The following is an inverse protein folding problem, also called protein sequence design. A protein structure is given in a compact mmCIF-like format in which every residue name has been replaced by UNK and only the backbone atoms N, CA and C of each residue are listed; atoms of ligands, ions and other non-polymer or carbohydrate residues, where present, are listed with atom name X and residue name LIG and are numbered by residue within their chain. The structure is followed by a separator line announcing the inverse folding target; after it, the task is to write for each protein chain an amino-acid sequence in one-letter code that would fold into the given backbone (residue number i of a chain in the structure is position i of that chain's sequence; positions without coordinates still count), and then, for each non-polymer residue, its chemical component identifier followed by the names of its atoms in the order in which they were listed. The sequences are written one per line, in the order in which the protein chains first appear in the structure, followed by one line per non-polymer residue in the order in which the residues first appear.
data_IF_479297297758
#
_entry.id   IF_479297297758
#
_cell.length_a   1.000
_cell.length_b   1.000
_cell.length_c   1.000
_cell.angle_alpha   90.00
_cell.angle_beta   90.00
_cell.angle_gamma   90.00
#
_symmetry.space_group_name_H-M   'P 1'
#
loop_
_entity.id
_entity.type
_entity.pdbx_description
1 polymer ?
#
# COMPACT_ATOMS: atom_id res chain seq x y z
N UNK A 1 -1.99 9.22 17.54
CA UNK A 1 -3.60 8.53 16.40
C UNK A 1 -2.46 7.53 15.17
N UNK A 2 -1.67 8.13 15.41
CA UNK A 2 -0.70 7.36 14.49
C UNK A 2 -0.67 5.86 14.80
N UNK A 3 -0.38 5.68 15.86
CA UNK A 3 -0.58 3.98 16.83
C UNK A 3 -1.88 2.96 16.70
N UNK A 4 -2.99 3.87 15.79
CA UNK A 4 -4.36 3.28 15.53
C UNK A 4 -4.18 2.87 13.93
N UNK A 5 -2.79 3.48 13.31
CA UNK A 5 -2.87 2.99 11.78
C UNK A 5 -1.42 1.76 11.80
N UNK A 6 -1.36 1.26 12.63
CA UNK A 6 -0.35 0.48 12.52
C UNK A 6 -0.57 -0.91 13.46
N UNK A 7 -0.72 -1.83 12.83
CA UNK A 7 -0.97 -3.53 13.22
C UNK A 7 0.28 -3.79 14.58
N UNK A 8 -0.01 -4.04 15.70
CA UNK A 8 0.73 -4.56 17.05
C UNK A 8 1.98 -5.71 16.49
N UNK A 9 2.73 -5.11 16.75
CA UNK A 9 4.16 -6.02 16.76
C UNK A 9 5.11 -5.61 15.11
N UNK A 10 4.48 -4.82 14.32
CA UNK A 10 5.24 -3.90 12.95
C UNK A 10 5.23 -3.09 13.59
N UNK A 11 5.52 -2.71 14.62
CA UNK A 11 5.67 -0.77 15.21
C UNK A 11 6.90 -0.34 14.73
N UNK A 12 8.24 -1.46 14.28
CA UNK A 12 9.04 -1.23 14.19
C UNK A 12 10.03 -1.57 12.50
N UNK A 13 8.95 -1.87 12.13
CA UNK A 13 8.99 -2.37 10.15
C UNK A 13 9.44 -0.74 9.67
N UNK A 14 10.42 -1.08 8.54
CA UNK A 14 10.57 0.35 7.73
C UNK A 14 9.30 0.69 6.81
N UNK A 15 8.51 0.09 6.33
CA UNK A 15 7.47 0.15 5.64
C UNK A 15 6.80 1.65 6.23
N UNK A 16 6.86 1.66 7.12
CA UNK A 16 5.98 2.69 7.95
C UNK A 16 6.97 4.34 7.75
N UNK A 17 8.47 4.38 7.50
CA UNK A 17 9.22 5.41 7.64
C UNK A 17 8.70 6.64 7.07
N UNK A 18 8.17 6.61 5.82
CA UNK A 18 7.90 7.81 5.25
C UNK A 18 6.38 8.15 6.09
N UNK A 19 5.66 7.21 6.28
CA UNK A 19 4.16 7.61 7.54
C UNK A 19 4.87 8.10 8.05
N UNK A 20 5.44 7.50 9.27
CA UNK A 20 5.92 8.28 10.52
C UNK A 20 6.82 9.50 10.31
N UNK A 21 7.50 10.06 9.22
CA UNK A 21 7.70 10.76 9.33
C UNK A 21 7.18 12.17 8.37
N UNK A 22 6.49 11.73 7.40
CA UNK A 22 5.54 13.07 7.08
C UNK A 22 4.28 13.41 8.50
N UNK A 23 4.03 12.33 9.06
CA UNK A 23 2.96 12.73 9.97
C UNK A 23 3.84 13.46 11.09
N UNK A 24 4.97 13.36 11.56
CA UNK A 24 5.82 14.24 12.39
C UNK A 24 5.88 15.28 11.83
N UNK A 25 6.63 15.61 10.51
CA UNK A 25 7.33 16.78 10.17
C UNK A 25 6.24 17.51 9.17
N UNK A 26 5.10 16.93 8.67
CA UNK A 26 4.15 17.76 7.81
C UNK A 26 2.77 17.87 8.68
N UNK A 27 2.60 19.29 9.17
CA UNK A 27 1.16 19.57 9.72
C UNK A 27 0.24 19.35 8.76
N UNK A 28 -0.09 19.30 7.55
CA UNK A 28 -1.27 18.96 6.80
C UNK A 28 -1.26 17.66 6.84
N UNK A 29 0.01 16.87 5.93
CA UNK A 29 -0.63 15.31 6.61
C UNK A 29 -0.85 15.16 7.32
N UNK A 30 -0.18 15.35 8.42
CA UNK A 30 -0.97 15.00 10.22
C UNK A 30 -2.40 15.46 10.27
N UNK A 31 -2.25 16.28 9.73
CA UNK A 31 -4.04 16.83 10.25
C UNK A 31 -4.82 16.04 9.52
N UNK A 32 -4.81 15.87 7.64
CA UNK A 32 -5.59 14.52 7.09
C UNK A 32 -5.95 13.75 7.55
N UNK A 33 -4.76 12.66 8.05
CA UNK A 33 -5.07 11.71 8.60
C UNK A 33 -5.40 11.46 9.36
N UNK A 34 -5.43 12.11 10.90
CA UNK A 34 -6.06 12.80 11.79
C UNK A 34 -7.66 12.64 11.46
N UNK A 35 -8.35 13.89 10.91
CA UNK A 35 -9.48 14.17 10.23
C UNK A 35 -10.01 12.72 9.79
N UNK A 36 -9.17 12.01 8.71
CA UNK A 36 -9.62 10.66 8.02
C UNK A 36 -9.94 10.03 9.59
N UNK A 37 -8.85 9.06 10.28
CA UNK A 37 -9.11 8.46 11.35
C UNK A 37 -10.45 8.54 12.01
N UNK A 38 -10.71 9.95 12.65
CA UNK A 38 -11.86 10.43 12.95
C UNK A 38 -13.10 10.34 12.61
N UNK A 39 -13.07 10.23 11.09
CA UNK A 39 -14.34 10.05 10.26
C UNK A 39 -14.20 8.65 9.79
N UNK A 40 -13.41 7.40 10.20
CA UNK A 40 -13.52 6.73 9.76
C UNK A 40 -13.34 6.10 8.38
N UNK A 41 -12.52 7.39 7.55
CA UNK A 41 -11.97 7.18 6.24
C UNK A 41 -10.96 6.80 5.84
N UNK A 42 -9.82 7.14 7.00
CA UNK A 42 -8.71 6.63 6.66
C UNK A 42 -8.09 5.36 7.82
N UNK A 43 -7.82 4.31 7.55
CA UNK A 43 -7.35 3.51 7.95
C UNK A 43 -5.43 2.62 7.98
N UNK A 44 -5.07 1.98 8.61
CA UNK A 44 -4.17 1.33 8.56
C UNK A 44 -4.23 0.16 7.33
N UNK A 45 -3.29 -0.68 7.42
CA UNK A 45 -3.53 -1.93 6.71
C UNK A 45 -4.20 -3.28 7.83
N UNK A 46 -5.32 -3.51 7.68
CA UNK A 46 -5.84 -4.83 8.80
C UNK A 46 -5.25 -6.07 8.97
N UNK A 47 -5.38 -6.07 10.14
CA UNK A 47 -5.05 -7.74 10.42
C UNK A 47 -4.41 -8.81 9.28
N UNK A 48 -6.39 -8.54 8.81
CA UNK A 48 -6.93 -9.16 7.43
C UNK A 48 -6.12 -9.64 6.65
N UNK A 49 -5.60 -7.75 6.12
CA UNK A 49 -4.70 -7.99 5.20
C UNK A 49 -3.20 -8.56 5.01
N UNK A 50 -2.85 -8.75 6.55
CA UNK A 50 -1.36 -8.44 6.53
C UNK A 50 -1.81 -9.93 6.77
N UNK A 51 -2.49 -10.84 7.05
CA UNK A 51 -2.76 -12.20 7.13
C UNK A 51 -2.81 -12.94 5.55
N UNK A 52 -3.71 -12.11 4.79
CA UNK A 52 -3.33 -12.32 2.90
C UNK A 52 -2.30 -12.34 2.82
N UNK A 53 -1.29 -10.68 2.63
CA UNK A 53 0.04 -10.91 2.33
C UNK A 53 0.92 -12.07 2.71
N UNK A 54 0.68 -12.33 4.44
CA UNK A 54 1.86 -13.89 4.95
C UNK A 54 1.58 -14.65 4.15
N UNK A 55 0.06 -15.18 3.84
CA UNK A 55 -0.44 -16.41 2.89
C UNK A 55 0.51 -16.49 1.59
N UNK A 56 0.82 -15.63 1.05
CA UNK A 56 0.73 -14.96 -0.22
C UNK A 56 2.02 -16.68 -0.55
N UNK A 57 1.98 -17.72 -1.82
CA UNK A 57 3.12 -18.21 -2.03
C UNK A 57 4.90 -17.52 -3.04
N UNK A 58 5.00 -16.79 -1.84
CA UNK A 58 6.42 -16.17 -2.38
C UNK A 58 7.52 -17.40 -2.36
N UNK A 59 7.73 -17.64 -3.71
CA UNK A 59 9.21 -18.27 -4.05
C UNK A 59 10.18 -17.67 -4.66
N UNK A 60 10.93 -16.67 -3.38
CA UNK A 60 12.23 -15.89 -4.18
C UNK A 60 13.25 -16.63 -2.73
N UNK A 61 14.28 -16.60 -3.25
CA UNK A 61 15.35 -17.23 -2.17
C UNK A 61 15.49 -16.20 -1.23
N UNK A 62 15.40 -16.53 -0.18
CA UNK A 62 15.62 -15.86 1.36
C UNK A 62 14.13 -15.09 1.58
N UNK A 63 12.94 -14.88 1.07
CA UNK A 63 12.01 -14.07 1.34
C UNK A 63 10.86 -15.46 1.86
N UNK A 64 10.62 -15.66 2.98
CA UNK A 64 9.50 -16.16 3.74
C UNK A 64 8.58 -15.94 3.48
N UNK A 65 7.90 -14.93 3.60
CA UNK A 65 6.78 -13.69 3.21
C UNK A 65 6.75 -12.76 2.52
N UNK A 66 5.93 -12.15 2.29
CA UNK A 66 5.25 -10.88 1.77
C UNK A 66 6.07 -10.11 3.28
N UNK A 67 5.45 -10.18 4.00
CA UNK A 67 5.94 -9.54 5.03
C UNK A 67 7.12 -8.71 5.82
N UNK A 68 8.33 -9.44 5.07
CA UNK A 68 9.31 -9.26 5.59
C UNK A 68 10.04 -8.09 4.59
N UNK A 69 9.07 -8.17 3.45
CA UNK A 69 9.26 -7.08 2.33
C UNK A 69 8.95 -5.46 2.85
N UNK A 70 8.03 -5.63 3.82
CA UNK A 70 7.50 -4.38 3.96
C UNK A 70 8.62 -4.38 5.62
N UNK A 71 8.89 -5.49 6.63
CA UNK A 71 10.08 -5.08 7.45
C UNK A 71 10.98 -4.13 6.74
N UNK A 72 11.29 -4.71 5.79
CA UNK A 72 12.43 -4.16 5.41
C UNK A 72 12.65 -2.82 4.78
N UNK A 73 11.58 -2.72 4.29
CA UNK A 73 11.24 -1.06 3.49
C UNK A 73 11.43 -1.08 2.12
N UNK A 74 11.61 -2.18 1.31
CA UNK A 74 10.89 -2.08 0.03
C UNK A 74 9.99 -1.31 -0.68
N UNK A 75 8.64 -1.25 -0.09
CA UNK A 75 7.79 -0.40 -0.34
C UNK A 75 8.99 1.31 -0.67
N UNK A 76 9.23 1.71 0.25
CA UNK A 76 10.14 2.68 -0.06
C UNK A 76 10.73 3.23 -0.88
N UNK A 77 10.18 3.02 -1.99
CA UNK A 77 11.05 2.97 -3.96
C UNK A 77 10.62 1.75 -4.58
N UNK A 78 9.76 1.16 -4.44
CA UNK A 78 9.53 0.06 -5.67
C UNK A 78 7.73 0.17 -5.36
N UNK A 79 7.30 1.44 -4.98
CA UNK A 79 5.77 1.53 -5.09
C UNK A 79 5.07 0.76 -6.40
N UNK A 80 5.15 0.11 -7.30
CA UNK A 80 5.09 -0.28 -8.41
C UNK A 80 5.29 -1.81 -8.12
N UNK A 81 5.73 -2.24 -7.61
CA UNK A 81 6.10 -4.08 -7.27
C UNK A 81 5.50 -4.36 -6.02
N UNK A 82 4.87 -3.13 -5.09
CA UNK A 82 4.47 -3.56 -3.91
C UNK A 82 3.18 -3.35 -3.85
N UNK A 83 2.81 -2.33 -4.68
CA UNK A 83 1.35 -2.01 -5.20
C UNK A 83 0.49 -3.26 -5.63
N UNK A 84 1.68 -3.57 -7.25
CA UNK A 84 0.46 -4.94 -7.84
C UNK A 84 1.26 -6.44 -7.10
N UNK A 85 1.93 -6.76 -6.01
CA UNK A 85 2.33 -7.66 -5.17
C UNK A 85 0.63 -7.68 -4.11
N UNK A 86 0.68 -6.18 -3.52
CA UNK A 86 -0.64 -6.24 -2.72
C UNK A 86 -1.69 -6.41 -3.52
N UNK A 87 -2.24 -5.86 -4.79
CA UNK A 87 -3.15 -6.20 -5.67
C UNK A 87 -3.50 -7.78 -5.55
N UNK A 88 -2.71 -9.05 -5.77
CA UNK A 88 -3.22 -10.09 -5.91
C UNK A 88 -3.88 -10.42 -4.78
N UNK A 89 -3.58 -9.98 -3.77
CA UNK A 89 -5.04 -10.36 -2.56
C UNK A 89 -6.06 -9.96 -2.93
N UNK A 90 -6.53 -9.09 -3.80
CA UNK A 90 -7.62 -8.11 -4.21
C UNK A 90 -8.60 -8.78 -4.74
N UNK A 91 -9.89 -8.56 -4.79
CA UNK A 91 -11.00 -9.39 -5.91
C UNK A 91 -10.72 -8.88 -6.98
N UNK A 92 -11.18 -7.35 -7.05
CA UNK A 92 -11.12 -6.61 -8.44
C UNK A 92 -10.24 -5.31 -8.52
N UNK A 93 -9.26 -5.29 -8.46
CA UNK A 93 -7.91 -4.02 -7.59
C UNK A 93 -8.02 -3.27 -9.51
N UNK A 94 -7.77 -1.93 -9.74
CA UNK A 94 -7.23 -1.33 -10.48
C UNK A 94 -6.00 -0.60 -9.89
N UNK A 95 -4.53 -0.97 -10.64
CA UNK A 95 -3.18 -0.53 -10.76
C UNK A 95 -2.93 1.23 -11.13
N UNK A 96 -3.54 2.00 -10.24
CA UNK A 96 -2.76 3.32 -10.78
C UNK A 96 -2.06 4.01 -10.80
N UNK A 97 -1.27 4.82 -11.61
CA UNK A 97 0.08 6.05 -11.72
C UNK A 97 -0.50 7.27 -11.67
N UNK A 98 0.55 7.99 -11.12
CA UNK A 98 0.10 9.18 -11.29
C UNK A 98 1.26 9.75 -10.52
N UNK A 99 0.90 10.73 -9.40
CA UNK A 99 1.89 11.95 -8.85
C UNK A 99 0.84 11.99 -7.11
N UNK A 100 1.83 12.65 -5.88
CA UNK A 100 1.40 12.83 -5.23
C UNK A 100 1.83 13.83 -4.39
N UNK A 101 1.38 15.03 -4.05
CA UNK A 101 2.53 15.93 -3.26
C UNK A 101 2.94 15.78 -1.99
N UNK A 102 2.23 14.84 -1.20
CA UNK A 102 3.27 14.94 -0.07
C UNK A 102 4.56 14.10 -0.22
N UNK A 103 4.81 13.40 -1.83
CA UNK A 103 5.72 12.36 -1.50
C UNK A 103 7.15 13.18 -2.56
N UNK A 104 6.60 14.57 -2.87
CA UNK A 104 7.96 14.98 -3.64
C UNK A 104 9.01 15.30 -2.63
N UNK A 105 10.42 15.30 -3.45
CA UNK A 105 11.39 15.34 -2.54
C UNK A 105 11.56 14.01 -1.20
N UNK A 106 10.35 13.28 -1.36
CA UNK A 106 11.14 12.01 -0.62
C UNK A 106 12.23 11.06 -1.38
N UNK A 107 12.77 10.37 0.14
CA UNK A 107 13.81 9.00 -1.01
C UNK A 107 14.15 9.25 -2.35
N UNK A 108 12.37 8.19 -2.69
CA UNK A 108 12.41 7.59 -3.94
C UNK A 108 11.31 8.41 -4.98
N UNK A 109 10.74 9.63 -4.46
CA UNK A 109 10.01 10.07 -5.27
C UNK A 109 9.92 11.84 -5.29
N UNK A 110 11.60 11.95 -5.81
CA UNK A 110 11.65 13.60 -6.14
C UNK A 110 10.74 14.57 -6.69
N UNK A 111 10.03 14.20 -7.66
CA UNK A 111 9.28 14.52 -8.62
C UNK A 111 7.72 14.33 -8.11
N UNK A 112 7.41 13.47 -6.83
CA UNK A 112 6.03 12.70 -6.29
C UNK A 112 5.33 12.04 -7.45
N UNK A 113 6.25 11.15 -8.05
CA UNK A 113 5.71 9.83 -8.95
C UNK A 113 5.12 8.88 -7.83
N UNK A 114 4.23 8.22 -8.06
CA UNK A 114 3.74 6.99 -7.81
C UNK A 114 2.56 5.95 -7.71
N UNK A 115 2.39 5.32 -7.44
CA UNK A 115 1.83 3.46 -7.87
C UNK A 115 0.48 3.82 -6.42
N UNK A 116 -0.32 3.55 -6.88
CA UNK A 116 -1.12 2.80 -5.68
C UNK A 116 -2.69 1.92 -6.20
N UNK A 117 -3.61 1.71 -5.35
CA UNK A 117 -4.12 0.27 -5.56
C UNK A 117 -5.59 1.13 -5.41
N UNK A 118 -6.35 0.57 -6.81
CA UNK A 118 -8.05 1.33 -6.42
C UNK A 118 -8.62 -0.09 -5.90
N UNK A 119 -9.16 -0.02 -5.23
CA UNK A 119 -10.18 -1.77 -4.78
C UNK A 119 -11.56 -0.66 -4.56
N UNK A 120 -12.52 -1.04 -5.06
CA UNK A 120 -13.71 -0.63 -4.85
C UNK A 120 -14.05 0.62 -4.55
N UNK A 121 -14.59 0.82 -3.71
CA UNK A 121 -14.65 2.32 -2.80
C UNK A 121 -13.30 2.88 -1.75
N UNK A 122 -12.15 2.27 -2.19
CA UNK A 122 -11.00 2.64 -1.39
C UNK A 122 -9.71 2.54 -2.12
N UNK A 123 -8.80 3.75 -1.69
CA UNK A 123 -7.38 3.67 -1.95
C UNK A 123 -6.56 2.76 -1.04
N UNK A 124 -5.40 1.66 -1.45
CA UNK A 124 -4.86 1.25 -0.98
C UNK A 124 -3.18 1.65 -1.07
N UNK A 125 -2.48 2.13 -0.58
CA UNK A 125 -1.47 3.15 -0.42
C UNK A 125 -0.11 2.19 0.44
N UNK A 126 0.81 1.58 -0.92
CA UNK A 126 1.92 0.90 -0.06
C UNK A 126 2.78 1.56 0.62
N UNK A 127 3.25 2.93 -0.07
CA UNK A 127 4.10 3.67 0.65
C UNK A 127 3.67 4.82 1.80
N UNK A 128 2.46 4.46 1.84
CA UNK A 128 1.83 5.20 3.64
C UNK A 128 1.53 3.91 3.78
N UNK A 129 1.43 3.03 3.66
CA UNK A 129 0.74 1.69 4.21
C UNK A 129 -0.42 2.28 4.64
N UNK A 130 -1.37 3.05 4.09
CA UNK A 130 -2.95 3.53 4.73
C UNK A 130 -4.13 2.86 3.64
N UNK A 131 -5.26 2.41 3.69
CA UNK A 131 -6.35 2.37 2.82
C UNK A 131 -7.39 3.50 3.54
N UNK A 132 -7.76 4.08 2.24
CA UNK A 132 -8.19 5.72 2.28
C UNK A 132 -9.60 5.46 1.84
N UNK A 133 -10.65 5.94 2.03
CA UNK A 133 -11.85 5.94 1.20
C UNK A 133 -11.88 7.09 0.26
N UNK A 134 -12.61 6.38 -0.70
CA UNK A 134 -12.60 7.39 -2.17
C UNK A 134 -12.84 8.81 -2.22
N UNK A 135 -13.64 8.31 -1.33
CA UNK A 135 -14.46 10.11 -1.40
C UNK A 135 -13.54 11.22 -0.61
N UNK A 136 -12.72 10.52 0.47
CA UNK A 136 -11.59 11.30 0.93
C UNK A 136 -10.51 11.50 0.56
N UNK A 137 -9.86 10.84 -0.72
CA UNK A 137 -8.73 10.78 -1.16
C UNK A 137 -8.57 12.29 -2.12
N UNK A 138 -9.23 12.87 -1.80
CA UNK A 138 -9.15 14.10 -2.75
C UNK A 138 -8.03 15.36 -1.92
N UNK A 139 -8.38 14.92 -0.70
CA UNK A 139 -6.98 15.44 0.61
C UNK A 139 -5.95 15.07 0.46
N UNK A 140 -5.56 14.05 0.06
CA UNK A 140 -4.24 13.24 -0.12
C UNK A 140 -3.38 13.47 -1.15
N UNK A 141 -3.99 14.78 -1.98
CA UNK A 141 -2.95 15.33 -2.93
C UNK A 141 -2.50 14.70 -3.99
N UNK A 142 -3.56 13.21 -4.45
CA UNK A 142 -3.41 12.21 -5.58
C UNK A 142 -3.56 13.05 -6.59
N UNK A 143 -2.58 12.79 -7.74
CA UNK A 143 -3.64 13.14 -9.62
C UNK A 143 -2.66 11.94 -10.02
N UNK A 144 -3.72 11.08 -10.11
CA UNK A 144 -4.43 10.63 -11.64
C UNK A 144 -3.67 10.83 -12.77
N UNK A 145 -2.83 9.86 -13.24
CA UNK A 145 -2.68 10.11 -14.94
C UNK A 145 -2.66 8.50 -15.63
N UNK A 146 -2.57 7.67 -15.15
CA UNK A 146 -2.86 6.43 -15.56
C UNK A 146 -3.98 5.09 -14.74
N UNK A 147 -5.09 4.47 -15.41
CA UNK A 147 -5.12 3.65 -14.31
C UNK A 147 -5.84 2.51 -15.41
N UNK A 148 -5.12 1.07 -15.04
CA UNK A 148 -5.16 -0.06 -15.78
C UNK A 148 -6.43 -1.09 -14.64
N UNK A 149 -7.22 -2.08 -15.24
CA UNK A 149 -7.58 -3.15 -14.81
C UNK A 149 -6.64 -4.29 -14.89
N UNK A 150 -5.96 -4.53 -13.80
CA UNK A 150 -4.52 -6.06 -14.24
C UNK A 150 -5.71 -7.31 -14.68
N UNK A 151 -6.11 -7.64 -14.10
CA UNK A 151 -7.28 -8.49 -14.55
C UNK A 151 -7.67 -9.03 -15.66
N UNK A 152 -7.47 -8.06 -17.22
CA UNK A 152 -7.29 -7.72 -18.08
C UNK A 152 -5.93 -8.69 -18.96
N UNK A 153 -4.66 -8.93 -18.33
CA UNK A 153 -3.43 -9.23 -18.60
C UNK A 153 -3.13 -10.79 -18.16
N UNK A 154 -3.60 -11.48 -18.85
CA UNK A 154 -3.29 -12.86 -18.59
C UNK A 154 -2.04 -13.22 -17.78
N UNK A 155 -0.83 -12.86 -17.68
CA UNK A 155 0.28 -12.36 -17.08
C UNK A 155 -0.14 -12.20 -15.57
N UNK A 156 -0.77 -11.24 -15.14
CA UNK A 156 -1.45 -10.83 -14.39
C UNK A 156 -1.92 -12.08 -13.61
N UNK A 157 -3.18 -12.44 -13.99
CA UNK A 157 -4.17 -13.21 -13.89
C UNK A 157 -3.38 -14.61 -13.06
N UNK A 158 -2.10 -15.35 -14.12
CA UNK A 158 -1.72 -16.60 -13.77
C UNK A 158 -0.40 -15.97 -12.25
N UNK A 159 -0.20 -15.07 -12.57
CA UNK A 159 0.84 -14.67 -11.27
C UNK A 159 -0.32 -14.56 -10.06
N UNK A 160 -1.04 -14.20 -10.24
CA UNK A 160 -2.22 -13.96 -9.04
C UNK A 160 -2.97 -14.91 -8.80
N UNK A 161 -3.08 -16.19 -9.32
CA UNK A 161 -3.84 -17.58 -9.47
C UNK A 161 -2.57 -18.43 -8.77
N UNK A 162 -1.38 -18.14 -9.05
CA UNK A 162 -0.14 -18.70 -8.06
C UNK A 162 0.32 -18.43 -6.61
N UNK A 163 0.29 -16.89 -6.84
CA UNK A 163 0.37 -15.95 -5.81
C UNK A 163 -0.44 -16.78 -4.20
N UNK A 164 -1.97 -17.12 -4.81
CA UNK A 164 -2.71 -17.11 -3.99
C UNK A 164 -3.39 -18.76 -3.33
N UNK A 165 -2.58 -19.80 -4.60
CA UNK A 165 -2.78 -21.01 -4.79
C UNK A 165 -2.67 -21.87 -3.50
N UNK A 166 -3.86 -22.14 -2.29
CA UNK A 166 -3.95 -22.61 -1.01
C UNK A 166 -2.87 -23.90 -1.20
N UNK A 167 -2.97 -24.94 -2.39
CA UNK A 167 -2.36 -26.50 -2.38
C UNK A 167 -1.00 -25.92 -2.33
N UNK A 168 -0.03 -25.54 -3.00
CA UNK A 168 1.28 -24.93 -3.50
C UNK A 168 1.90 -24.62 -1.55
N UNK A 169 1.31 -24.14 -0.44
CA UNK A 169 1.75 -23.75 1.04
C UNK A 169 2.76 -24.78 1.33
N UNK A 170 3.59 -23.69 1.81
CA UNK A 170 4.46 -24.44 2.49
C UNK A 170 4.39 -25.21 4.17
#
# INVERSE_FOLDING_TARGET
MLDKLIVKGTENYKCYDILKDLYANNPEFKKIVDEGIESGKVSGFSQELWDKLDMQNIRSRGVNSFCEVFRDGANLGYCTVCAKQVSYSLDNPYLCGGTNTFLIGTVNSPDGRHTWIENENKIIDTTFMLVIAKDYVKYFGYTLENRYNPNIDPIYVNAKEFTNDKSLRR
#
